data_IF_492590579677
#
_entry.id   IF_492590579677
#
_cell.length_a   1.000
_cell.length_b   1.000
_cell.length_c   1.000
_cell.angle_alpha   90.00
_cell.angle_beta   90.00
_cell.angle_gamma   90.00
#
_symmetry.space_group_name_H-M   'P 1'
#
loop_
_entity.id
_entity.type
_entity.pdbx_description
1 polymer ?
#
# COMPACT_ATOMS: atom_id res chain seq x y z
N UNK A 1 -32.34 70.08 29.76
CA UNK A 1 -30.88 69.47 29.42
C UNK A 1 -29.44 68.44 29.88
N UNK A 2 -29.62 68.33 31.06
CA UNK A 2 -28.58 67.79 31.50
C UNK A 2 -28.68 66.12 31.75
N UNK A 3 -30.35 65.32 31.53
CA UNK A 3 -30.57 64.32 31.14
C UNK A 3 -30.48 63.54 30.07
N UNK A 4 -30.44 64.84 29.15
CA UNK A 4 -30.50 64.25 27.60
C UNK A 4 -29.17 64.28 27.33
N UNK A 5 -27.94 64.46 28.05
CA UNK A 5 -26.32 64.36 27.76
C UNK A 5 -26.40 63.14 28.32
N UNK A 6 -26.81 62.74 29.42
CA UNK A 6 -26.54 61.44 29.95
C UNK A 6 -27.06 59.98 29.04
N UNK A 7 -28.51 60.32 28.53
CA UNK A 7 -28.99 59.47 27.72
C UNK A 7 -28.13 59.39 26.46
N UNK A 8 -27.75 60.18 25.78
CA UNK A 8 -26.81 60.29 24.60
C UNK A 8 -25.33 59.43 25.32
N UNK A 9 -25.14 59.80 26.27
CA UNK A 9 -23.66 59.40 26.05
C UNK A 9 -23.79 57.66 27.19
N UNK A 10 -25.01 56.90 27.17
CA UNK A 10 -24.99 55.74 27.78
C UNK A 10 -25.42 55.25 26.43
N UNK A 11 -26.12 55.48 25.31
CA UNK A 11 -26.60 54.82 24.06
C UNK A 11 -25.36 54.94 22.93
N UNK A 12 -24.09 55.88 23.42
CA UNK A 12 -22.76 55.88 22.80
C UNK A 12 -22.12 54.80 23.32
N UNK A 13 -21.74 54.86 24.80
CA UNK A 13 -20.96 53.76 25.19
C UNK A 13 -21.94 52.06 25.30
N UNK A 14 -22.83 51.88 24.99
CA UNK A 14 -23.80 50.43 24.75
C UNK A 14 -23.57 50.80 23.04
N UNK A 15 -23.61 51.19 22.04
CA UNK A 15 -23.06 50.56 20.76
C UNK A 15 -21.77 50.47 20.32
N UNK A 16 -20.87 51.01 21.49
CA UNK A 16 -18.98 50.98 21.57
C UNK A 16 -19.03 49.59 21.87
N UNK A 17 -19.60 49.11 23.11
CA UNK A 17 -19.69 47.91 23.44
C UNK A 17 -20.10 46.59 22.53
N UNK A 18 -21.60 47.21 22.08
CA UNK A 18 -22.20 46.33 20.84
C UNK A 18 -20.52 46.25 19.93
N UNK A 19 -20.57 47.22 19.40
CA UNK A 19 -19.36 47.16 18.04
C UNK A 19 -18.10 46.30 18.67
N UNK A 20 -17.50 46.36 20.07
CA UNK A 20 -16.58 45.70 21.07
C UNK A 20 -16.48 44.30 20.78
N UNK A 21 -17.77 43.84 21.19
CA UNK A 21 -18.40 42.57 21.12
C UNK A 21 -18.42 41.98 19.69
N UNK A 22 -19.15 42.42 18.65
CA UNK A 22 -19.08 42.59 17.42
C UNK A 22 -17.45 42.04 16.99
N UNK A 23 -17.40 42.78 16.81
CA UNK A 23 -15.29 42.30 16.77
C UNK A 23 -14.31 41.30 17.24
N UNK A 24 -14.75 41.36 18.99
CA UNK A 24 -14.38 39.78 19.47
C UNK A 24 -15.16 38.72 18.42
N UNK A 25 -16.46 38.62 18.49
CA UNK A 25 -17.38 37.47 18.05
C UNK A 25 -16.58 37.15 16.06
N UNK A 26 -16.06 38.69 15.49
CA UNK A 26 -15.59 38.30 14.88
C UNK A 26 -14.52 37.88 14.64
N UNK A 27 -13.33 37.81 15.74
CA UNK A 27 -11.96 37.16 15.98
C UNK A 27 -12.21 35.36 16.30
N UNK A 28 -13.44 35.13 16.79
CA UNK A 28 -13.57 33.64 16.92
C UNK A 28 -13.10 32.74 15.45
N UNK A 29 -12.41 32.76 15.35
CA UNK A 29 -11.54 31.87 14.43
C UNK A 29 -12.94 31.21 13.51
N UNK A 30 -13.13 32.38 12.28
CA UNK A 30 -13.84 31.25 11.06
C UNK A 30 -13.05 30.06 10.68
N UNK A 31 -13.33 29.04 10.63
CA UNK A 31 -12.67 27.41 10.23
C UNK A 31 -12.40 27.99 8.77
N UNK A 32 -13.07 28.40 7.79
CA UNK A 32 -12.93 28.77 6.70
C UNK A 32 -11.45 29.96 6.86
N UNK A 33 -11.37 30.85 7.47
CA UNK A 33 -10.40 31.61 7.69
C UNK A 33 -9.21 31.25 8.00
N UNK A 34 -9.17 29.93 8.95
CA UNK A 34 -7.73 29.81 9.53
C UNK A 34 -7.62 28.37 8.44
N UNK A 35 -8.86 27.91 7.33
CA UNK A 35 -8.63 26.70 6.68
C UNK A 35 -7.66 28.10 5.31
N UNK A 36 -8.33 29.09 5.29
CA UNK A 36 -7.50 29.98 3.92
C UNK A 36 -6.13 30.40 4.28
N UNK A 37 -5.94 30.62 5.55
CA UNK A 37 -4.91 31.32 6.09
C UNK A 37 -3.64 29.67 6.07
N UNK A 38 -4.08 28.83 6.84
CA UNK A 38 -2.78 27.35 6.43
C UNK A 38 -2.70 27.17 4.89
N UNK A 39 -3.81 27.65 3.99
CA UNK A 39 -3.49 27.49 2.61
C UNK A 39 -2.88 28.17 1.72
N UNK A 40 -2.72 29.75 2.20
CA UNK A 40 -2.33 30.77 1.73
C UNK A 40 -0.77 30.99 2.01
N UNK A 41 -0.28 29.53 3.45
CA UNK A 41 1.06 29.31 3.80
C UNK A 41 1.85 28.23 2.62
N UNK A 42 1.17 27.44 2.38
CA UNK A 42 1.91 26.75 1.14
C UNK A 42 2.03 27.19 0.26
N UNK A 43 3.00 27.30 -0.10
CA UNK A 43 3.80 27.62 -1.85
C UNK A 43 3.32 26.89 -2.77
N UNK A 44 3.00 27.62 -3.75
CA UNK A 44 2.06 26.74 -5.10
C UNK A 44 3.47 26.02 -5.53
N UNK A 45 3.55 24.79 -5.89
CA UNK A 45 4.48 24.45 -6.56
C UNK A 45 4.56 24.71 -8.30
N UNK A 46 5.73 24.86 -8.70
CA UNK A 46 6.05 25.62 -9.92
C UNK A 46 5.54 23.93 -10.42
N UNK A 47 5.51 24.52 -11.96
CA UNK A 47 5.25 23.26 -13.04
C UNK A 47 6.53 22.32 -12.83
N UNK A 48 7.61 22.63 -12.86
CA UNK A 48 9.09 22.09 -12.87
C UNK A 48 9.09 21.47 -11.69
N UNK A 49 8.84 21.94 -10.56
CA UNK A 49 8.91 21.20 -9.40
C UNK A 49 7.76 19.96 -9.17
N UNK A 50 6.70 20.36 -9.79
CA UNK A 50 5.80 19.24 -9.85
C UNK A 50 6.27 17.98 -10.56
N UNK A 51 6.42 18.58 -12.22
CA UNK A 51 7.05 17.60 -12.66
C UNK A 51 8.22 16.79 -12.37
N UNK A 52 9.17 17.46 -11.32
CA UNK A 52 10.01 16.42 -10.81
C UNK A 52 9.81 15.81 -9.58
N UNK A 53 8.88 16.15 -8.99
CA UNK A 53 8.22 15.45 -7.90
C UNK A 53 7.46 14.28 -8.49
N UNK A 54 6.66 14.64 -9.39
CA UNK A 54 6.23 13.08 -10.08
C UNK A 54 6.72 12.38 -10.78
N UNK A 55 7.75 12.67 -11.10
CA UNK A 55 9.07 11.76 -11.94
C UNK A 55 9.71 10.86 -10.86
N UNK A 56 9.83 11.97 -9.55
CA UNK A 56 10.78 11.04 -8.19
C UNK A 56 9.66 10.08 -7.77
N UNK A 57 8.08 10.23 -7.51
CA UNK A 57 7.43 9.48 -6.64
C UNK A 57 7.33 8.31 -8.02
N UNK A 58 7.53 8.56 -9.46
CA UNK A 58 6.93 7.36 -10.36
C UNK A 58 8.45 6.53 -10.21
N UNK A 59 9.55 6.84 -10.25
CA UNK A 59 10.55 6.06 -10.00
C UNK A 59 11.14 5.24 -8.64
N UNK A 60 10.47 6.17 -7.92
CA UNK A 60 10.07 4.96 -6.25
C UNK A 60 9.44 4.18 -6.59
N UNK A 61 7.90 4.41 -7.14
CA UNK A 61 6.37 3.08 -7.07
C UNK A 61 7.45 1.97 -7.83
N UNK A 62 8.22 2.66 -9.24
CA UNK A 62 8.92 1.42 -10.12
C UNK A 62 9.40 0.51 -9.09
N UNK A 63 11.04 1.17 -8.69
CA UNK A 63 11.68 0.59 -8.10
C UNK A 63 10.78 -0.75 -6.76
N UNK A 64 10.23 -0.17 -6.19
CA UNK A 64 9.25 -0.65 -5.35
C UNK A 64 9.00 -2.09 -5.51
N UNK A 65 7.70 -1.81 -7.52
CA UNK A 65 7.19 -2.58 -8.23
C UNK A 65 8.11 -3.86 -8.02
N UNK A 66 9.57 -3.34 -8.94
CA UNK A 66 10.50 -4.68 -9.30
C UNK A 66 10.97 -5.46 -8.57
N UNK A 67 11.52 -4.21 -7.24
CA UNK A 67 11.80 -5.70 -6.10
C UNK A 67 10.82 -6.32 -5.62
N UNK A 68 9.52 -6.06 -5.78
CA UNK A 68 8.08 -7.13 -5.55
C UNK A 68 8.58 -8.27 -6.49
N UNK A 69 8.20 -8.22 -7.52
CA UNK A 69 8.17 -8.71 -8.52
C UNK A 69 9.13 -9.79 -9.02
N UNK A 70 10.47 -9.29 -9.27
CA UNK A 70 11.67 -10.22 -9.34
C UNK A 70 11.69 -11.58 -8.27
N UNK A 71 10.55 -11.41 -7.25
CA UNK A 71 10.74 -12.50 -6.38
C UNK A 71 9.98 -13.55 -7.01
N UNK A 72 10.75 -15.24 -7.23
CA UNK A 72 9.74 -16.02 -7.58
C UNK A 72 8.52 -16.40 -7.02
N UNK A 73 8.13 -16.21 -5.52
CA UNK A 73 6.71 -16.15 -5.46
C UNK A 73 5.80 -15.11 -5.98
N UNK A 74 6.21 -13.76 -6.74
CA UNK A 74 5.30 -12.87 -7.42
C UNK A 74 4.32 -13.55 -8.65
N UNK A 75 5.06 -14.25 -9.42
CA UNK A 75 4.42 -15.13 -10.35
C UNK A 75 3.33 -15.92 -10.06
N UNK A 76 3.54 -16.58 -8.74
CA UNK A 76 1.98 -17.66 -8.32
C UNK A 76 1.39 -17.12 -8.22
N UNK A 77 1.91 -16.36 -7.32
CA UNK A 77 0.83 -15.11 -6.31
C UNK A 77 0.12 -14.52 -7.46
N UNK A 78 0.79 -13.88 -8.23
CA UNK A 78 -0.10 -13.02 -9.28
C UNK A 78 -0.62 -13.98 -10.08
N UNK A 79 -0.31 -15.36 -10.64
CA UNK A 79 -1.41 -16.48 -11.21
C UNK A 79 -2.88 -16.53 -10.42
N UNK A 80 -2.18 -16.33 -8.96
CA UNK A 80 -3.62 -16.85 -8.17
C UNK A 80 -4.39 -15.55 -8.17
N UNK A 81 -3.86 -14.67 -8.04
CA UNK A 81 -4.51 -13.13 -7.98
C UNK A 81 -5.51 -12.87 -9.01
N UNK A 82 -4.86 -12.91 -10.22
CA UNK A 82 -5.69 -13.22 -11.57
C UNK A 82 -6.79 -14.55 -11.41
N UNK A 83 -6.34 -15.40 -10.87
CA UNK A 83 -7.90 -16.94 -11.39
C UNK A 83 -8.73 -15.88 -10.01
N UNK A 84 -8.58 -15.00 -9.05
CA UNK A 84 -9.45 -14.67 -8.29
C UNK A 84 -10.59 -13.71 -8.53
N UNK A 85 -9.63 -12.61 -10.05
CA UNK A 85 -10.26 -11.77 -10.47
C UNK A 85 -11.20 -11.81 -11.39
N UNK A 86 -10.88 -13.17 -12.11
CA UNK A 86 -11.52 -14.18 -12.93
C UNK A 86 -12.81 -14.46 -12.67
N UNK A 87 -12.39 -15.36 -11.44
CA UNK A 87 -13.90 -15.71 -10.57
C UNK A 87 -14.49 -14.70 -9.91
N UNK A 88 -14.50 -13.25 -9.78
CA UNK A 88 -15.31 -12.30 -9.71
C UNK A 88 -15.29 -11.98 -7.83
N UNK A 89 -13.94 -12.80 -7.32
CA UNK A 89 -13.58 -12.89 -5.96
C UNK A 89 -13.30 -11.98 -5.52
N UNK A 90 -12.81 -10.84 -6.34
CA UNK A 90 -11.88 -9.66 -6.04
C UNK A 90 -12.46 -8.39 -6.85
N UNK A 91 -12.31 -7.40 -6.79
CA UNK A 91 -13.12 -6.25 -7.67
C UNK A 91 -11.59 -6.25 -8.35
N UNK A 92 -11.23 -6.07 -9.54
CA UNK A 92 -10.27 -5.45 -10.41
C UNK A 92 -9.95 -4.09 -10.24
N UNK A 93 -10.76 -3.40 -10.13
CA UNK A 93 -10.23 -1.74 -10.21
C UNK A 93 -9.45 -2.11 -8.75
N UNK A 94 -9.53 -2.38 -7.90
CA UNK A 94 -8.44 -2.07 -6.92
C UNK A 94 -6.92 -3.24 -6.90
N UNK A 95 -6.60 -3.54 -7.96
CA UNK A 95 -5.57 -4.49 -8.44
C UNK A 95 -5.05 -4.32 -9.80
N UNK A 96 -5.85 -3.76 -10.79
CA UNK A 96 -5.48 -2.97 -12.32
C UNK A 96 -5.55 -1.82 -11.96
N UNK A 97 -4.62 -0.50 -13.08
CA UNK A 97 -4.89 0.36 -13.09
C UNK A 97 -5.38 0.37 -14.87
N UNK A 98 -5.29 -0.54 -15.35
CA UNK A 98 -6.16 -0.65 -16.61
C UNK A 98 -7.87 0.39 -17.23
N UNK A 99 -7.54 0.87 -17.68
CA UNK A 99 -8.62 1.86 -18.42
C UNK A 99 -10.27 2.12 -17.57
N UNK A 100 -10.66 2.61 -16.94
CA UNK A 100 -11.78 2.99 -16.19
C UNK A 100 -12.67 2.79 -17.33
N UNK A 101 -12.75 3.10 -18.76
CA UNK A 101 -13.48 3.53 -19.27
C UNK A 101 -13.73 1.51 -19.83
N UNK A 102 -13.22 0.36 -19.94
CA UNK A 102 -12.90 -0.61 -19.84
C UNK A 102 -13.94 -1.71 -18.91
N UNK A 103 -14.91 -2.32 -20.11
CA UNK A 103 -16.07 -2.83 -20.06
C UNK A 103 -15.18 -4.16 -18.85
N UNK A 104 -16.10 -4.65 -17.87
CA UNK A 104 -15.40 -5.53 -16.79
C UNK A 104 -15.51 -6.85 -17.95
N UNK A 105 -15.95 -6.96 -19.03
CA UNK A 105 -16.06 -8.15 -20.04
C UNK A 105 -14.60 -8.31 -20.35
N UNK A 106 -14.21 -7.49 -21.25
CA UNK A 106 -13.11 -6.77 -21.46
C UNK A 106 -11.90 -7.37 -20.60
N UNK A 107 -11.64 -7.24 -19.51
CA UNK A 107 -11.23 -6.77 -18.52
C UNK A 107 -10.76 -8.25 -17.93
N UNK A 108 -11.34 -9.06 -17.73
CA UNK A 108 -11.39 -10.37 -18.03
C UNK A 108 -11.11 -11.46 -18.86
N UNK A 109 -11.41 -10.69 -20.21
CA UNK A 109 -10.44 -11.52 -21.25
C UNK A 109 -9.30 -10.90 -21.42
N UNK A 110 -8.67 -9.70 -20.93
CA UNK A 110 -7.23 -9.30 -21.17
C UNK A 110 -6.70 -10.03 -20.05
N UNK A 111 -7.50 -10.99 -18.63
CA UNK A 111 -6.33 -11.35 -17.62
C UNK A 111 -6.76 -12.52 -18.15
N UNK A 112 -7.43 -13.44 -18.51
CA UNK A 112 -7.44 -14.89 -19.17
C UNK A 112 -6.20 -14.68 -19.98
N UNK A 113 -5.91 -14.12 -21.40
CA UNK A 113 -4.70 -13.78 -22.08
C UNK A 113 -3.76 -14.14 -21.53
N UNK A 114 -3.38 -12.91 -20.48
CA UNK A 114 -2.30 -12.29 -19.58
C UNK A 114 -1.84 -13.72 -18.81
N UNK A 115 -2.77 -14.57 -18.09
CA UNK A 115 -2.63 -15.81 -17.23
C UNK A 115 -2.27 -17.02 -18.10
N UNK A 116 -2.88 -17.08 -19.62
CA UNK A 116 -2.34 -17.88 -20.27
C UNK A 116 -0.54 -17.91 -21.26
N UNK A 117 -0.30 -16.25 -21.28
CA UNK A 117 1.21 -16.08 -21.42
C UNK A 117 1.74 -16.01 -19.85
N UNK A 118 1.31 -16.00 -19.16
CA UNK A 118 2.73 -15.75 -17.84
C UNK A 118 2.76 -17.68 -17.19
N UNK A 119 1.76 -18.38 -17.34
CA UNK A 119 1.49 -19.97 -17.58
C UNK A 119 2.93 -20.59 -18.51
N UNK A 120 2.46 -20.02 -19.56
CA UNK A 120 3.59 -20.61 -20.59
C UNK A 120 4.51 -19.83 -20.41
N UNK A 121 5.52 -18.68 -19.73
CA UNK A 121 6.83 -18.10 -19.67
C UNK A 121 7.79 -19.09 -18.75
N UNK A 122 8.29 -19.82 -19.09
CA UNK A 122 9.48 -20.44 -18.66
C UNK A 122 10.45 -19.92 -18.03
N UNK A 123 10.82 -18.90 -18.93
CA UNK A 123 12.29 -17.56 -19.00
C UNK A 123 11.72 -17.19 -17.60
N UNK A 124 12.65 -16.73 -16.85
CA UNK A 124 12.47 -15.39 -15.89
C UNK A 124 12.27 -14.11 -16.51
N UNK A 125 12.88 -13.59 -17.36
CA UNK A 125 12.78 -12.75 -17.97
C UNK A 125 11.87 -12.48 -19.06
N UNK A 126 11.25 -13.39 -19.61
CA UNK A 126 9.95 -13.39 -20.28
C UNK A 126 8.90 -13.69 -19.61
N UNK A 127 8.33 -14.20 -18.88
CA UNK A 127 7.62 -13.92 -16.90
C UNK A 127 7.95 -12.23 -16.38
N UNK A 128 8.71 -11.63 -16.72
CA UNK A 128 8.63 -10.05 -16.00
C UNK A 128 7.99 -9.29 -16.97
N UNK A 129 8.04 -9.45 -17.94
CA UNK A 129 7.61 -8.79 -18.94
C UNK A 129 6.25 -8.86 -19.38
N UNK A 130 5.58 -10.51 -19.22
CA UNK A 130 4.42 -10.34 -18.81
C UNK A 130 3.95 -10.27 -17.99
N UNK A 131 4.07 -9.55 -16.73
CA UNK A 131 4.25 -9.07 -15.84
C UNK A 131 3.66 -7.72 -15.69
N UNK A 132 4.83 -7.18 -16.15
CA UNK A 132 4.57 -5.88 -17.03
C UNK A 132 3.30 -5.26 -17.03
N UNK A 133 2.86 -6.15 -18.38
CA UNK A 133 1.83 -5.86 -19.10
C UNK A 133 -0.14 -5.95 -18.15
N UNK A 134 0.37 -6.61 -17.13
CA UNK A 134 -0.60 -6.94 -15.84
C UNK A 134 -1.44 -5.37 -15.34
N UNK A 135 -0.69 -4.32 -15.71
CA UNK A 135 -0.74 -2.77 -14.95
C UNK A 135 -1.06 -2.90 -13.46
N UNK A 136 -0.36 -3.44 -12.54
CA UNK A 136 -1.11 -3.48 -11.62
C UNK A 136 -0.70 -2.26 -10.52
N UNK A 137 -1.66 -2.63 -9.65
CA UNK A 137 -1.84 -1.56 -8.90
C UNK A 137 -0.79 -1.59 -7.64
N UNK A 138 -0.32 -0.29 -6.40
CA UNK A 138 0.44 -0.80 -5.22
C UNK A 138 -0.27 -1.88 -4.23
N UNK A 139 -1.82 -1.20 -4.09
CA UNK A 139 -2.56 -2.45 -3.63
C UNK A 139 -2.32 -3.94 -4.10
N UNK A 140 -2.07 -4.32 -5.62
CA UNK A 140 -1.61 -5.81 -5.50
C UNK A 140 -0.55 -6.02 -5.36
N UNK A 141 0.67 -5.11 -5.49
CA UNK A 141 1.64 -5.37 -5.30
C UNK A 141 2.03 -5.48 -3.45
N UNK A 142 1.34 -4.75 -2.92
CA UNK A 142 1.70 -5.49 -1.36
C UNK A 142 0.64 -5.90 -1.14
N UNK A 143 -0.51 -6.83 -1.48
CA UNK A 143 -1.24 -8.42 -1.04
C UNK A 143 -0.29 -9.04 -1.54
N UNK A 144 0.98 -8.71 -2.79
CA UNK A 144 1.95 -9.96 -2.99
C UNK A 144 3.06 -9.85 -1.91
N UNK A 145 3.23 -8.94 -1.51
CA UNK A 145 3.80 -8.94 0.22
C UNK A 145 3.51 -9.48 1.09
N UNK A 146 2.23 -9.17 1.25
CA UNK A 146 1.30 -9.80 2.43
C UNK A 146 1.50 -11.61 2.54
N UNK A 147 1.42 -11.87 1.28
CA UNK A 147 1.58 -13.52 0.97
C UNK A 147 3.10 -13.86 1.05
N UNK A 148 4.30 -13.38 0.83
CA UNK A 148 5.30 -13.40 1.19
C UNK A 148 5.69 -13.65 2.68
N UNK A 149 5.14 -12.53 3.33
CA UNK A 149 5.24 -12.82 5.02
C UNK A 149 4.28 -13.90 5.11
N UNK A 150 3.58 -13.75 4.98
CA UNK A 150 2.71 -15.08 5.51
C UNK A 150 3.43 -16.55 5.37
N UNK A 151 3.83 -16.53 4.28
CA UNK A 151 4.89 -18.01 3.83
C UNK A 151 6.03 -18.37 4.92
N UNK A 152 6.55 -16.44 5.19
CA UNK A 152 7.82 -16.60 5.94
C UNK A 152 7.59 -16.69 7.72
N UNK A 153 6.31 -16.48 8.00
CA UNK A 153 5.57 -16.92 8.98
C UNK A 153 5.71 -18.30 9.62
N UNK A 154 5.29 -18.71 8.27
CA UNK A 154 5.06 -20.19 8.44
C UNK A 154 5.99 -21.01 8.57
N UNK A 155 7.27 -20.83 7.60
CA UNK A 155 8.32 -21.66 7.38
C UNK A 155 9.07 -21.00 8.72
N UNK A 156 9.19 -20.30 9.34
CA UNK A 156 9.69 -19.88 10.78
C UNK A 156 8.86 -20.56 11.59
N UNK A 157 7.94 -20.90 11.79
CA UNK A 157 6.99 -21.68 12.66
C UNK A 157 7.42 -23.12 12.83
N UNK A 158 7.30 -23.49 11.17
CA UNK A 158 7.88 -25.31 11.10
C UNK A 158 9.06 -25.31 11.62
N UNK A 159 10.15 -24.40 11.57
CA UNK A 159 11.33 -24.42 12.09
C UNK A 159 11.60 -24.79 13.39
N UNK A 160 10.91 -23.49 14.18
CA UNK A 160 10.79 -23.48 15.83
C UNK A 160 10.07 -24.92 16.07
N UNK A 161 9.20 -25.24 15.49
CA UNK A 161 8.61 -27.00 15.64
C UNK A 161 9.53 -27.46 15.61
N UNK A 162 10.46 -27.31 14.43
CA UNK A 162 11.69 -28.88 14.43
C UNK A 162 12.55 -28.70 15.71
N UNK A 163 12.82 -27.87 16.29
CA UNK A 163 14.08 -27.50 16.93
C UNK A 163 13.19 -28.18 18.29
N UNK A 164 12.42 -28.01 18.64
CA UNK A 164 11.15 -28.52 19.60
C UNK A 164 11.29 -29.91 19.80
N UNK A 165 10.73 -30.27 18.47
CA UNK A 165 9.97 -31.42 18.48
C UNK A 165 11.95 -32.43 18.38
N UNK A 166 12.74 -31.84 18.04
CA UNK A 166 13.99 -32.87 18.13
C UNK A 166 14.37 -32.88 19.57
N UNK A 167 14.34 -31.95 20.50
CA UNK A 167 14.38 -31.82 21.57
C UNK A 167 13.27 -32.96 22.70
N UNK A 168 12.91 -32.99 22.16
CA UNK A 168 11.58 -34.01 22.95
C UNK A 168 12.06 -35.46 22.81
N UNK A 169 12.10 -36.55 23.72
CA UNK A 169 12.41 -37.70 23.42
C UNK A 169 10.92 -38.71 23.33
N UNK A 170 10.31 -37.78 23.37
CA UNK A 170 8.78 -38.74 23.67
C UNK A 170 8.42 -39.45 21.94
N UNK A 171 7.72 -40.56 22.61
CA UNK A 171 7.84 -41.92 21.73
C UNK A 171 6.61 -41.43 20.69
N UNK A 172 7.29 -41.44 19.45
CA UNK A 172 6.39 -40.49 17.75
C UNK A 172 6.99 -39.12 17.46
N UNK A 173 8.23 -38.82 18.31
CA UNK A 173 8.55 -37.92 17.76
C UNK A 173 9.38 -37.52 16.42
N UNK A 174 9.69 -39.56 16.36
CA UNK A 174 10.04 -39.63 14.47
C UNK A 174 9.26 -39.22 13.21
N UNK A 175 7.97 -39.72 14.06
CA UNK A 175 7.15 -39.35 12.62
C UNK A 175 6.74 -37.87 12.69
N UNK A 176 6.77 -37.19 13.51
CA UNK A 176 5.92 -35.53 14.00
C UNK A 176 7.15 -35.28 12.53
N UNK A 177 8.80 -35.54 13.39
CA UNK A 177 10.49 -34.96 12.28
C UNK A 177 10.01 -34.98 11.13
N UNK A 178 9.42 -35.95 11.11
CA UNK A 178 9.28 -36.22 9.09
C UNK A 178 8.59 -35.74 8.58
N UNK A 179 6.83 -35.12 9.36
CA UNK A 179 6.06 -34.90 8.87
C UNK A 179 6.65 -32.91 8.81
N UNK A 180 7.03 -32.85 9.87
CA UNK A 180 7.36 -31.36 9.71
C UNK A 180 8.59 -30.96 8.70
N UNK A 181 9.72 -31.89 8.36
CA UNK A 181 10.32 -31.53 7.49
C UNK A 181 9.75 -31.66 6.06
N UNK A 182 8.58 -32.45 5.81
CA UNK A 182 7.69 -32.56 4.28
C UNK A 182 7.31 -31.29 4.55
N UNK A 183 6.38 -30.34 5.34
CA UNK A 183 5.96 -29.17 5.61
C UNK A 183 7.14 -28.22 5.10
N UNK A 184 8.29 -28.08 6.13
CA UNK A 184 9.57 -27.31 5.72
C UNK A 184 10.20 -27.76 4.52
N UNK A 185 9.98 -28.57 3.49
CA UNK A 185 10.53 -28.45 2.39
C UNK A 185 8.93 -27.88 1.34
N UNK A 186 7.93 -27.89 1.08
CA UNK A 186 7.31 -27.54 1.39
C UNK A 186 6.81 -26.24 0.75
N UNK A 187 7.55 -25.41 2.31
CA UNK A 187 7.30 -23.96 2.39
C UNK A 187 8.16 -23.12 1.39
N UNK A 188 9.77 -23.88 1.57
CA UNK A 188 10.92 -23.67 0.98
C UNK A 188 10.82 -23.86 -0.40
N UNK A 189 10.09 -24.50 -1.18
CA UNK A 189 9.20 -24.69 -2.71
C UNK A 189 8.21 -23.59 -2.77
N UNK A 190 7.68 -23.34 -2.23
CA UNK A 190 6.37 -22.30 -2.44
C UNK A 190 7.58 -20.55 -2.14
N UNK A 191 8.31 -20.41 -1.43
CA UNK A 191 9.18 -19.34 -1.25
C UNK A 191 10.33 -19.25 -2.61
N UNK A 192 10.51 -20.60 -2.87
CA UNK A 192 11.86 -19.96 -4.18
C UNK A 192 13.15 -20.19 -3.66
N UNK A 193 12.97 -19.96 -2.37
CA UNK A 193 14.17 -19.40 -1.51
C UNK A 193 14.25 -19.96 -0.19
N UNK A 194 15.68 -19.57 0.73
CA UNK A 194 15.72 -19.86 1.69
C UNK A 194 14.82 -18.77 2.52
N UNK A 195 15.00 -18.91 4.12
CA UNK A 195 14.52 -17.99 5.18
C UNK A 195 15.27 -17.12 5.27
N UNK A 196 16.21 -16.87 5.29
CA UNK A 196 17.48 -15.88 5.28
C UNK A 196 17.25 -15.13 4.30
N UNK A 197 16.96 -15.04 2.57
CA UNK A 197 16.96 -14.28 2.03
C UNK A 197 15.66 -14.09 1.58
N UNK A 198 14.88 -14.53 1.82
CA UNK A 198 13.49 -13.71 2.03
C UNK A 198 13.75 -12.76 3.06
N UNK A 199 13.89 -12.79 4.53
CA UNK A 199 14.37 -12.03 4.62
C UNK A 199 14.86 -10.80 4.53
N UNK A 200 16.06 -10.91 3.73
CA UNK A 200 17.05 -9.94 3.39
C UNK A 200 16.07 -9.27 2.15
N UNK A 201 15.43 -10.14 1.22
CA UNK A 201 14.80 -9.32 0.51
C UNK A 201 12.98 -8.42 0.96
N UNK A 202 12.45 -8.80 1.86
CA UNK A 202 11.80 -8.23 2.61
C UNK A 202 12.04 -7.01 3.10
N UNK A 203 13.78 -7.12 3.76
CA UNK A 203 13.67 -5.37 4.06
C UNK A 203 14.51 -4.74 2.98
N UNK A 204 14.40 -4.74 1.77
CA UNK A 204 14.76 -4.41 0.65
C UNK A 204 13.58 -3.41 0.28
N UNK A 205 12.71 -4.88 0.25
CA UNK A 205 10.99 -4.18 -0.28
C UNK A 205 10.90 -3.29 0.39
N UNK A 206 10.19 -3.12 2.03
CA UNK A 206 10.06 -2.11 2.51
C UNK A 206 11.14 -1.15 3.07
N UNK A 207 12.45 -0.67 2.50
CA UNK A 207 13.06 0.02 2.04
C UNK A 207 12.62 0.87 1.41
N UNK A 208 11.83 0.17 0.19
CA UNK A 208 11.92 0.73 -1.29
C UNK A 208 10.62 1.52 -0.60
N UNK A 209 9.55 0.89 -0.46
CA UNK A 209 8.09 1.43 -0.16
C UNK A 209 8.23 2.38 1.27
N UNK A 210 9.42 2.65 2.08
CA UNK A 210 9.61 3.85 2.96
C UNK A 210 9.80 5.27 1.49
N UNK A 211 10.66 4.59 0.78
CA UNK A 211 11.31 5.63 0.06
C UNK A 211 10.04 5.93 -1.11
N UNK A 212 9.11 4.99 -1.61
CA UNK A 212 7.87 5.77 -2.42
C UNK A 212 7.01 6.60 -1.40
N UNK A 213 6.77 6.11 0.26
CA UNK A 213 5.56 6.61 1.00
C UNK A 213 6.44 8.17 0.99
N UNK A 214 7.86 8.12 1.47
CA UNK A 214 7.81 9.53 1.29
C UNK A 214 8.42 10.38 0.20
N UNK A 215 8.42 9.75 -1.01
CA UNK A 215 8.20 10.65 -2.25
C UNK A 215 7.11 11.32 -2.47
N UNK A 216 5.91 10.56 -1.59
CA UNK A 216 4.27 10.54 -2.24
C UNK A 216 4.20 11.69 -1.35
#
# INVERSE_FOLDING_TARGET
NASSRLEEREEKEQREEEAAELVEVGQLDDPVKMYLRQMGQISLLTREQELTLAKRIEAAEFAYRDAVLALPIARRDLLRLTDWLIEGKLNPEDYSKDDPNLKREELVQQLIQLRRRLRRSRAKTRALKVIADYHLTIQAIGWIVEQLERYLRGAETVERQLVQTKRSSRKGATARVRQLYKKRREQRRLMGRTIEQVRLALREIYSKETEYTRAK
#
